data_IF_643377162739
#
_entry.id   IF_643377162739
#
_cell.length_a   1.000
_cell.length_b   1.000
_cell.length_c   1.000
_cell.angle_alpha   90.00
_cell.angle_beta   90.00
_cell.angle_gamma   90.00
#
_symmetry.space_group_name_H-M   'P 1'
#
loop_
_entity.id
_entity.type
_entity.pdbx_description
1 polymer ?
#
# COMPACT_ATOMS: atom_id res chain seq x y z
N UNK A 1 28.50 1.33 -17.12
CA UNK A 1 27.37 0.90 -15.68
C UNK A 1 26.34 -0.35 -15.68
N UNK A 2 25.95 -0.29 -16.43
CA UNK A 2 25.04 -1.80 -16.10
C UNK A 2 26.49 -3.03 -15.60
N UNK A 3 27.19 -3.16 -16.65
CA UNK A 3 28.45 -4.10 -16.67
C UNK A 3 28.85 -3.36 -14.91
N UNK A 4 29.21 -2.37 -14.67
CA UNK A 4 30.18 -2.12 -13.43
C UNK A 4 28.89 -2.56 -12.40
N UNK A 5 27.75 -2.40 -12.53
CA UNK A 5 26.86 -2.78 -11.12
C UNK A 5 27.09 -4.37 -11.12
N UNK A 6 26.75 -5.12 -12.39
CA UNK A 6 26.97 -6.35 -12.24
C UNK A 6 28.36 -7.22 -11.68
N UNK A 7 29.14 -6.64 -11.92
CA UNK A 7 30.87 -6.49 -11.33
C UNK A 7 30.78 -6.65 -10.15
N UNK A 8 30.15 -5.60 -9.48
CA UNK A 8 30.23 -5.61 -8.22
C UNK A 8 29.38 -6.20 -7.37
N UNK A 9 28.40 -6.98 -7.47
CA UNK A 9 28.37 -8.34 -7.46
C UNK A 9 28.67 -9.63 -7.52
N UNK A 10 29.35 -9.77 -8.83
CA UNK A 10 30.20 -11.20 -9.28
C UNK A 10 31.85 -10.87 -8.72
N UNK A 11 31.75 -9.77 -8.08
CA UNK A 11 33.45 -10.21 -7.04
C UNK A 11 33.13 -10.22 -6.10
N UNK A 12 33.10 -11.37 -5.24
CA UNK A 12 32.87 -11.47 -3.59
C UNK A 12 33.89 -10.68 -2.69
N UNK A 13 34.75 -10.33 -3.00
CA UNK A 13 36.33 -10.12 -2.15
C UNK A 13 35.32 -8.04 -2.45
N UNK A 14 35.17 -7.73 -3.43
CA UNK A 14 34.94 -6.28 -3.51
C UNK A 14 33.34 -6.39 -3.02
N UNK A 15 32.71 -7.10 -3.10
CA UNK A 15 30.97 -7.01 -2.37
C UNK A 15 31.20 -6.89 -1.05
N UNK A 16 32.18 -7.37 -0.09
CA UNK A 16 32.38 -7.90 1.25
C UNK A 16 32.67 -7.00 1.75
N UNK A 17 33.87 -6.07 1.26
CA UNK A 17 34.87 -5.54 1.59
C UNK A 17 34.01 -4.04 1.54
N UNK A 18 32.47 -3.57 0.64
CA UNK A 18 31.87 -2.68 0.44
C UNK A 18 30.72 -2.63 1.59
N UNK A 19 30.59 -3.88 1.54
CA UNK A 19 29.46 -3.95 2.86
C UNK A 19 29.85 -4.36 3.73
N UNK A 20 31.12 -4.29 4.24
CA UNK A 20 31.74 -4.65 5.79
C UNK A 20 31.44 -6.32 6.30
N UNK A 21 31.36 -6.92 5.42
CA UNK A 21 30.85 -8.62 5.56
C UNK A 21 29.47 -8.59 6.17
N UNK A 22 28.68 -7.15 6.23
CA UNK A 22 27.29 -7.13 7.23
C UNK A 22 26.00 -8.22 6.56
N UNK A 23 26.10 -8.47 5.20
CA UNK A 23 25.52 -9.14 4.40
C UNK A 23 25.73 -10.57 4.68
N UNK A 24 24.18 -11.45 4.89
CA UNK A 24 24.72 -13.01 4.86
C UNK A 24 25.36 -13.56 3.83
N UNK A 25 25.77 -14.77 3.67
CA UNK A 25 26.08 -15.34 2.73
C UNK A 25 24.95 -15.80 1.44
N UNK A 26 24.72 -16.32 2.46
CA UNK A 26 23.09 -17.01 1.48
C UNK A 26 22.26 -15.79 0.41
N UNK A 27 22.33 -14.57 1.61
CA UNK A 27 21.50 -13.09 0.84
C UNK A 27 22.67 -12.92 -0.73
N UNK A 28 24.10 -12.73 -0.28
CA UNK A 28 25.11 -12.33 -1.30
C UNK A 28 24.92 -13.06 -2.24
N UNK A 29 24.49 -14.53 -2.30
CA UNK A 29 24.40 -15.77 -3.47
C UNK A 29 23.26 -15.44 -4.16
N UNK A 30 22.09 -15.35 -3.19
CA UNK A 30 20.49 -15.19 -3.75
C UNK A 30 20.03 -13.91 -4.56
N UNK A 31 21.19 -12.86 -3.88
CA UNK A 31 21.01 -11.45 -4.75
C UNK A 31 22.05 -11.92 -6.06
N UNK A 32 23.05 -12.11 -6.01
CA UNK A 32 23.90 -12.65 -7.15
C UNK A 32 23.40 -13.79 -8.52
N UNK A 33 22.53 -14.34 -8.15
CA UNK A 33 22.03 -15.45 -8.69
C UNK A 33 20.71 -14.72 -9.67
N UNK A 34 20.59 -14.30 -8.40
CA UNK A 34 18.75 -13.11 -9.28
C UNK A 34 19.01 -12.32 -10.57
N UNK A 35 20.02 -11.44 -9.76
CA UNK A 35 20.54 -10.41 -10.97
C UNK A 35 21.08 -10.65 -11.89
N UNK A 36 22.18 -11.88 -11.94
CA UNK A 36 22.67 -12.44 -13.37
C UNK A 36 21.69 -13.32 -14.18
N UNK A 37 20.59 -13.87 -13.32
CA UNK A 37 19.32 -14.77 -14.47
C UNK A 37 18.63 -13.51 -14.71
N UNK A 38 18.41 -12.11 -14.38
CA UNK A 38 17.53 -11.32 -14.43
C UNK A 38 18.41 -10.39 -15.85
N UNK A 39 20.00 -10.32 -15.64
CA UNK A 39 20.46 -9.67 -16.76
C UNK A 39 20.55 -10.86 -18.08
N UNK A 40 20.68 -12.04 -18.33
CA UNK A 40 20.35 -13.28 -19.26
C UNK A 40 19.36 -12.61 -19.81
N UNK A 41 18.09 -12.49 -19.43
CA UNK A 41 16.84 -11.97 -19.60
C UNK A 41 16.73 -10.73 -20.17
N UNK A 42 17.62 -9.96 -20.30
CA UNK A 42 17.31 -8.44 -20.57
C UNK A 42 16.35 -7.42 -19.22
N UNK A 43 16.20 -7.94 -18.52
CA UNK A 43 15.27 -7.59 -17.23
C UNK A 43 15.72 -6.75 -16.09
N UNK A 44 15.90 -5.93 -15.75
CA UNK A 44 15.91 -5.46 -14.70
C UNK A 44 14.88 -5.25 -13.85
N UNK A 45 15.63 -5.64 -12.61
CA UNK A 45 14.34 -5.76 -11.36
C UNK A 45 14.44 -4.35 -10.86
N UNK A 46 13.12 -4.06 -10.25
CA UNK A 46 12.46 -2.68 -9.80
C UNK A 46 13.18 -2.20 -8.33
N UNK A 47 13.94 -2.98 -7.90
CA UNK A 47 14.72 -2.66 -6.67
C UNK A 47 15.86 -2.20 -7.41
N UNK A 48 16.97 -2.72 -8.49
CA UNK A 48 17.73 -2.24 -8.86
C UNK A 48 18.15 -1.14 -9.71
N UNK A 49 16.50 -0.16 -9.97
CA UNK A 49 16.64 0.75 -10.62
C UNK A 49 17.19 1.91 -9.60
N UNK A 50 16.99 1.65 -8.39
CA UNK A 50 17.19 3.52 -7.90
C UNK A 50 18.82 2.98 -7.85
N UNK A 51 19.45 1.76 -7.43
CA UNK A 51 21.06 1.83 -7.31
C UNK A 51 21.49 2.32 -8.97
N UNK A 52 20.70 1.46 -9.77
CA UNK A 52 21.21 2.04 -11.24
C UNK A 52 21.36 3.62 -11.53
N UNK A 53 19.88 3.94 -11.10
CA UNK A 53 20.13 6.05 -10.98
C UNK A 53 20.93 6.13 -10.65
N UNK A 54 21.17 5.69 -9.16
CA UNK A 54 22.19 6.66 -8.87
C UNK A 54 23.63 6.24 -8.90
N UNK A 55 23.96 5.54 -9.81
CA UNK A 55 24.83 5.22 -9.88
C UNK A 55 25.60 6.19 -11.65
N UNK A 56 24.58 7.06 -12.02
CA UNK A 56 24.35 7.03 -13.52
C UNK A 56 24.42 8.56 -13.45
N UNK A 57 23.64 8.88 -12.04
CA UNK A 57 23.64 10.77 -11.14
C UNK A 57 25.41 10.72 -10.83
N UNK A 58 25.86 10.43 -10.60
CA UNK A 58 27.60 10.01 -10.13
C UNK A 58 28.47 9.64 -11.30
N UNK A 59 28.19 9.10 -12.25
CA UNK A 59 29.11 9.12 -13.16
C UNK A 59 29.16 10.24 -14.18
N UNK A 60 27.83 10.04 -14.74
CA UNK A 60 27.21 11.10 -15.74
C UNK A 60 27.02 12.52 -15.02
N UNK A 61 26.75 12.74 -14.40
CA UNK A 61 26.42 13.73 -13.20
C UNK A 61 24.60 14.03 -13.98
N UNK A 62 24.15 14.99 -13.43
CA UNK A 62 22.59 15.67 -14.32
C UNK A 62 23.07 16.46 -15.18
N UNK A 63 22.61 16.28 -16.57
CA UNK A 63 22.45 17.51 -17.37
C UNK A 63 21.17 17.91 -17.40
N UNK A 64 20.15 17.39 -16.02
CA UNK A 64 18.65 17.88 -15.62
C UNK A 64 19.29 19.41 -14.53
N UNK A 65 18.50 20.28 -15.00
CA UNK A 65 18.62 21.40 -13.75
C UNK A 65 17.80 20.89 -12.86
N UNK A 66 18.36 21.00 -11.40
CA UNK A 66 17.79 20.53 -10.33
C UNK A 66 16.47 20.79 -10.12
N UNK A 67 15.55 20.20 -9.01
CA UNK A 67 13.97 20.87 -9.22
C UNK A 67 13.85 21.69 -7.92
N UNK A 68 13.46 22.99 -8.33
CA UNK A 68 13.54 23.87 -7.25
C UNK A 68 12.64 23.19 -5.77
N UNK A 69 11.69 22.38 -6.01
CA UNK A 69 11.30 21.96 -4.78
C UNK A 69 10.38 20.83 -5.22
N UNK A 70 10.16 19.78 -5.03
CA UNK A 70 9.50 18.13 -5.14
C UNK A 70 9.10 18.12 -3.77
N UNK A 71 7.50 17.52 -4.13
CA UNK A 71 6.39 16.64 -3.59
C UNK A 71 6.46 15.49 -3.67
N UNK A 72 6.38 14.72 -2.24
CA UNK A 72 6.32 13.46 -3.05
C UNK A 72 5.29 13.44 -1.40
N UNK A 73 4.41 12.46 -2.57
CA UNK A 73 3.80 11.48 -1.93
C UNK A 73 3.36 9.97 -1.66
N UNK A 74 3.15 9.67 -0.67
CA UNK A 74 2.57 8.15 0.20
C UNK A 74 4.47 7.91 0.22
N UNK A 75 5.04 8.67 0.80
CA UNK A 75 6.46 8.67 0.85
C UNK A 75 7.16 7.25 1.80
N UNK A 76 5.58 6.57 2.85
CA UNK A 76 5.84 5.46 3.54
C UNK A 76 6.33 3.85 2.55
N UNK A 77 6.17 4.07 1.22
CA UNK A 77 5.65 3.33 -0.08
C UNK A 77 7.83 3.75 -0.52
N UNK A 78 8.07 4.45 -0.39
CA UNK A 78 9.56 4.94 -0.60
C UNK A 78 10.77 4.74 0.09
N UNK A 79 11.70 4.00 -0.33
CA UNK A 79 12.43 3.39 0.37
C UNK A 79 13.79 4.61 0.75
N UNK A 80 14.46 4.21 1.86
CA UNK A 80 15.35 5.49 2.35
C UNK A 80 16.61 5.97 1.24
N UNK A 81 17.02 4.74 0.65
CA UNK A 81 17.73 5.04 -0.86
C UNK A 81 16.96 6.12 -1.86
N UNK A 82 15.91 5.59 -2.11
CA UNK A 82 14.90 6.46 -2.80
C UNK A 82 14.92 7.61 -2.58
N UNK A 83 14.44 8.29 -1.45
CA UNK A 83 14.36 9.05 -1.02
C UNK A 83 16.03 10.21 -0.87
N UNK A 84 17.08 9.90 -0.66
CA UNK A 84 18.13 9.74 -1.06
C UNK A 84 18.40 10.54 -2.05
N UNK A 85 18.23 9.62 -3.44
CA UNK A 85 18.13 9.81 -4.62
C UNK A 85 17.10 11.44 -5.18
N UNK A 86 15.62 11.20 -4.17
CA UNK A 86 15.14 12.39 -5.10
C UNK A 86 15.47 14.05 -4.10
N UNK A 87 16.50 13.72 -3.05
CA UNK A 87 17.10 14.84 -2.47
C UNK A 87 18.50 15.19 -3.28
N UNK A 88 18.81 14.41 -3.88
CA UNK A 88 20.25 14.99 -4.78
C UNK A 88 19.41 15.84 -5.81
N UNK A 89 18.89 15.38 -6.66
CA UNK A 89 18.02 16.35 -7.50
C UNK A 89 17.27 17.07 -7.16
N UNK A 90 16.82 17.84 -5.98
CA UNK A 90 16.56 18.87 -5.96
C UNK A 90 16.87 20.11 -5.10
N UNK A 91 16.88 20.83 -5.32
CA UNK A 91 18.01 22.01 -5.59
C UNK A 91 17.44 22.55 -3.90
N UNK A 92 18.75 22.12 -2.83
CA UNK A 92 18.58 22.97 -1.45
C UNK A 92 17.97 22.16 -0.70
N UNK A 93 17.89 21.13 -0.94
CA UNK A 93 16.98 19.71 -0.03
C UNK A 93 15.64 19.87 -0.23
N UNK A 94 15.07 21.24 -0.90
CA UNK A 94 13.53 21.84 -1.00
C UNK A 94 12.62 20.92 -1.19
N UNK A 95 12.12 20.20 0.13
CA UNK A 95 11.27 19.06 -0.54
C UNK A 95 10.16 18.83 0.61
N UNK A 96 8.80 19.12 0.02
CA UNK A 96 7.33 18.16 0.87
C UNK A 96 7.13 16.73 0.90
N UNK A 97 7.13 16.13 2.18
CA UNK A 97 7.27 14.66 2.10
C UNK A 97 5.83 14.62 2.65
N UNK A 98 5.17 13.63 2.27
CA UNK A 98 3.72 12.87 2.72
C UNK A 98 3.52 12.00 2.58
N UNK A 99 2.81 11.80 3.98
CA UNK A 99 2.71 9.95 3.94
C UNK A 99 1.74 9.66 5.61
N UNK A 100 1.04 8.41 5.57
CA UNK A 100 1.35 7.13 6.62
C UNK A 100 1.85 6.05 6.95
N UNK A 101 2.64 5.97 7.62
CA UNK A 101 3.17 4.74 8.26
C UNK A 101 2.53 3.94 8.65
N UNK A 102 1.38 3.90 8.85
CA UNK A 102 0.14 2.42 9.33
C UNK A 102 -0.37 2.29 7.61
N UNK A 103 -0.34 3.00 6.97
CA UNK A 103 -0.62 2.56 5.39
C UNK A 103 0.71 1.84 4.59
N UNK A 104 1.75 2.14 5.11
CA UNK A 104 2.96 1.35 4.26
C UNK A 104 3.09 0.16 4.24
N UNK A 105 2.19 -0.41 3.10
CA UNK A 105 2.36 -2.44 3.31
C UNK A 105 3.27 -2.73 2.19
N UNK A 106 4.28 -1.82 2.03
CA UNK A 106 5.78 -2.44 1.71
C UNK A 106 7.05 -2.69 2.68
N UNK A 107 6.06 -3.46 3.76
CA UNK A 107 7.34 -3.22 4.88
C UNK A 107 8.80 -3.38 4.83
N UNK A 108 9.33 -4.14 3.61
CA UNK A 108 10.75 -4.64 3.72
C UNK A 108 11.52 -3.56 2.78
N UNK A 109 10.97 -2.49 2.17
CA UNK A 109 11.48 -1.54 1.78
C UNK A 109 11.43 -0.06 2.00
N UNK A 110 10.02 -0.25 2.09
CA UNK A 110 9.48 1.08 2.71
C UNK A 110 10.19 2.46 3.39
N UNK A 111 9.33 3.25 4.35
CA UNK A 111 10.48 4.13 5.43
C UNK A 111 9.53 3.44 6.34
N UNK A 112 10.07 2.87 7.45
CA UNK A 112 10.07 2.70 8.52
C UNK A 112 9.11 3.95 10.12
N UNK A 113 10.65 4.94 9.86
CA UNK A 113 10.27 5.83 10.63
C UNK A 113 10.80 6.97 10.16
N UNK A 114 9.75 8.23 9.99
CA UNK A 114 9.93 9.41 9.93
C UNK A 114 11.78 10.20 10.39
N UNK A 115 11.89 9.80 11.49
CA UNK A 115 12.98 10.20 12.36
C UNK A 115 13.90 9.80 11.83
N UNK A 116 14.50 8.46 11.32
CA UNK A 116 15.17 7.85 10.91
C UNK A 116 15.36 8.47 9.13
N UNK A 117 14.68 8.86 8.75
CA UNK A 117 14.20 9.69 7.11
C UNK A 117 14.95 11.27 7.78
N UNK A 118 14.65 11.96 8.39
CA UNK A 118 14.87 13.07 8.36
C UNK A 118 16.76 12.97 8.73
N UNK A 119 17.02 12.24 9.75
CA UNK A 119 18.62 11.83 10.66
C UNK A 119 19.41 11.20 9.25
N UNK A 120 18.78 10.33 8.73
CA UNK A 120 19.72 9.80 7.69
C UNK A 120 19.59 10.28 6.25
N UNK A 121 19.11 11.13 5.54
CA UNK A 121 18.64 11.56 4.51
C UNK A 121 18.50 12.96 4.45
N UNK A 122 18.51 14.11 5.31
CA UNK A 122 17.93 15.60 5.73
C UNK A 122 19.24 15.81 6.39
N UNK A 123 19.61 15.25 7.20
CA UNK A 123 20.87 15.30 8.43
C UNK A 123 20.53 16.07 9.25
N UNK A 124 19.19 15.84 9.50
CA UNK A 124 18.53 16.73 10.95
C UNK A 124 18.18 17.76 10.20
N UNK A 125 18.12 17.88 9.18
CA UNK A 125 17.45 19.87 8.27
C UNK A 125 16.05 19.53 7.88
N UNK A 126 15.40 19.16 8.52
CA UNK A 126 14.11 18.79 8.20
C UNK A 126 12.72 19.04 9.44
N UNK A 127 11.92 19.67 9.16
CA UNK A 127 10.54 19.70 10.35
C UNK A 127 9.47 18.56 9.96
N UNK A 128 9.20 17.77 11.46
CA UNK A 128 7.95 17.16 11.37
C UNK A 128 6.70 17.42 11.61
N UNK A 129 5.97 17.30 10.92
CA UNK A 129 4.58 17.82 11.73
C UNK A 129 3.66 16.91 11.50
N UNK A 130 3.03 15.75 12.43
CA UNK A 130 2.02 15.46 12.33
C UNK A 130 0.18 16.07 12.27
N UNK A 131 -0.57 15.81 11.12
CA UNK A 131 -1.66 16.02 11.00
C UNK A 131 -2.69 14.70 11.86
N UNK A 132 -3.10 14.79 12.79
CA UNK A 132 -3.67 14.24 13.87
C UNK A 132 -5.56 13.98 13.17
N UNK A 133 -5.84 15.08 12.61
CA UNK A 133 -7.42 15.56 12.21
C UNK A 133 -7.82 14.55 10.82
N UNK A 134 -8.75 14.01 10.86
CA UNK A 134 -8.94 13.15 9.59
C UNK A 134 -10.64 13.83 8.97
N UNK A 135 -10.51 14.70 8.16
CA UNK A 135 -12.21 14.45 7.94
C UNK A 135 -13.03 14.09 6.59
N UNK A 136 -12.27 12.40 6.12
CA UNK A 136 -12.39 12.11 4.81
C UNK A 136 -13.34 11.07 5.38
N UNK A 137 -13.41 10.30 6.53
CA UNK A 137 -13.96 9.33 6.85
C UNK A 137 -15.24 9.82 7.93
N UNK A 138 -16.50 8.88 8.40
CA UNK A 138 -16.84 9.29 9.70
C UNK A 138 -15.97 8.98 10.83
N UNK A 139 -16.59 9.02 12.07
CA UNK A 139 -16.05 8.64 13.02
C UNK A 139 -15.93 7.05 13.68
N UNK A 140 -16.93 6.30 13.37
CA UNK A 140 -16.83 5.08 13.79
C UNK A 140 -16.23 4.75 12.88
N UNK A 141 -16.12 4.82 11.08
CA UNK A 141 -15.23 4.10 10.57
C UNK A 141 -13.96 4.08 10.80
N UNK A 142 -13.40 5.44 11.40
CA UNK A 142 -12.20 5.89 11.93
C UNK A 142 -11.81 5.00 13.17
N UNK A 143 -13.03 4.56 14.05
CA UNK A 143 -12.73 3.93 15.21
C UNK A 143 -12.08 2.83 14.89
N UNK A 144 -13.03 1.97 14.10
CA UNK A 144 -13.17 0.37 13.56
C UNK A 144 -11.43 0.44 13.02
N UNK A 145 -10.80 1.06 12.00
CA UNK A 145 -9.68 1.11 11.90
C UNK A 145 -8.52 1.52 12.47
N UNK A 146 -8.56 2.30 13.49
CA UNK A 146 -7.76 2.42 14.61
C UNK A 146 -7.32 1.29 15.78
N UNK A 147 -8.25 0.76 15.96
CA UNK A 147 -8.33 -0.62 17.18
C UNK A 147 -7.41 -2.10 15.51
N UNK A 148 -7.09 -2.05 14.13
CA UNK A 148 -6.51 -2.35 13.79
C UNK A 148 -5.32 -2.25 13.69
N UNK A 149 -5.16 -0.32 13.87
CA UNK A 149 -3.25 0.10 13.40
C UNK A 149 -2.67 0.33 15.10
N UNK A 150 -3.52 -0.16 16.39
CA UNK A 150 -3.08 -0.13 17.49
C UNK A 150 -2.48 -1.41 17.54
N UNK A 151 -2.82 -2.92 17.21
CA UNK A 151 -1.93 -3.78 16.51
C UNK A 151 -0.76 -3.63 16.47
N UNK A 152 -0.55 -2.96 15.42
CA UNK A 152 0.85 -2.37 14.23
C UNK A 152 1.74 -2.04 15.83
N UNK A 153 1.47 -1.63 16.16
CA UNK A 153 2.66 -1.24 17.39
C UNK A 153 3.48 -0.23 17.34
N UNK A 154 2.78 0.27 15.91
CA UNK A 154 3.90 1.49 15.21
C UNK A 154 4.03 3.21 16.25
N UNK A 155 3.40 3.06 17.27
CA UNK A 155 3.77 4.24 18.04
C UNK A 155 3.03 5.45 17.20
N UNK A 156 2.46 5.09 16.80
CA UNK A 156 1.68 6.54 15.79
C UNK A 156 0.57 6.99 16.63
N UNK A 157 0.10 8.12 16.40
CA UNK A 157 -0.34 9.48 17.22
C UNK A 157 -1.86 8.99 16.12
N UNK A 158 -2.69 8.19 16.99
CA UNK A 158 -4.33 7.56 16.08
C UNK A 158 -4.51 8.82 15.25
N UNK A 159 -5.48 9.07 14.26
CA UNK A 159 -6.24 9.93 13.66
C UNK A 159 -7.50 10.25 14.75
N UNK A 160 -7.72 11.15 14.90
CA UNK A 160 -8.58 11.59 15.41
C UNK A 160 -9.90 12.30 14.35
N UNK A 161 -10.77 11.79 14.25
CA UNK A 161 -12.07 12.06 13.47
C UNK A 161 -12.66 13.50 13.49
N UNK A 162 -12.77 14.34 13.18
CA UNK A 162 -13.25 15.62 12.76
C UNK A 162 -14.67 15.57 12.71
N UNK A 163 -15.34 15.19 14.16
CA UNK A 163 -17.21 15.40 14.26
C UNK A 163 -17.61 15.35 12.78
N UNK A 164 -17.88 14.21 11.87
CA UNK A 164 -19.09 14.04 11.13
C UNK A 164 -19.24 12.37 11.59
N UNK A 165 -20.44 12.29 12.17
CA UNK A 165 -20.91 11.03 12.73
C UNK A 165 -21.40 10.62 11.14
N UNK A 166 -21.57 8.94 11.48
CA UNK A 166 -22.27 8.00 10.35
C UNK A 166 -22.80 7.02 10.63
N UNK A 167 -22.53 6.03 10.45
CA UNK A 167 -22.91 4.48 10.54
C UNK A 167 -21.96 4.06 10.85
N UNK A 168 -22.00 2.76 11.90
CA UNK A 168 -21.12 2.17 11.96
C UNK A 168 -20.91 1.02 11.36
N UNK A 169 -19.61 0.48 10.87
CA UNK A 169 -19.80 -0.47 9.82
C UNK A 169 -19.58 -1.82 10.56
N UNK A 170 -20.50 -2.48 9.46
CA UNK A 170 -21.49 -3.48 9.53
C UNK A 170 -20.68 -5.28 9.51
N UNK A 171 -20.63 -5.67 10.67
CA UNK A 171 -20.15 -6.66 10.51
C UNK A 171 -21.36 -8.31 9.97
N UNK A 172 -20.65 -8.73 8.98
CA UNK A 172 -22.23 -9.34 8.11
C UNK A 172 -21.77 -11.08 7.84
N UNK A 173 -21.80 -12.02 8.49
CA UNK A 173 -21.58 -13.15 8.10
C UNK A 173 -22.23 -13.96 6.68
N UNK A 174 -21.54 -14.09 6.22
CA UNK A 174 -21.82 -14.69 4.60
C UNK A 174 -22.56 -15.99 5.39
N UNK A 175 -23.38 -16.43 4.90
CA UNK A 175 -24.64 -17.86 5.35
C UNK A 175 -24.03 -18.69 4.75
N UNK A 176 -23.73 -19.06 3.28
CA UNK A 176 -23.64 -19.36 2.43
C UNK A 176 -22.62 -19.10 1.11
N UNK A 177 -22.00 -19.74 0.13
CA UNK A 177 -21.40 -19.52 -1.00
C UNK A 177 -22.38 -19.33 -1.96
N UNK A 178 -23.82 -19.78 -2.02
CA UNK A 178 -24.37 -19.25 -3.35
C UNK A 178 -25.41 -18.17 -2.29
N UNK A 179 -25.30 -17.86 -1.34
CA UNK A 179 -25.72 -16.13 -0.46
C UNK A 179 -25.19 -15.31 -0.44
N UNK A 180 -23.73 -15.56 -1.32
CA UNK A 180 -22.79 -14.29 -1.05
C UNK A 180 -22.94 -13.26 -1.96
N UNK A 181 -23.21 -13.93 -3.34
CA UNK A 181 -23.78 -12.71 -4.81
C UNK A 181 -24.85 -12.00 -3.98
N UNK A 182 -26.05 -12.25 -3.48
CA UNK A 182 -27.64 -11.85 -3.15
C UNK A 182 -26.82 -10.93 -1.92
N UNK A 183 -26.26 -11.06 -1.07
CA UNK A 183 -26.16 -10.48 -0.15
C UNK A 183 -25.21 -9.14 -0.49
N UNK A 184 -23.96 -9.04 -1.44
CA UNK A 184 -23.36 -8.56 -2.05
C UNK A 184 -24.39 -7.10 -2.90
N UNK A 185 -25.96 -7.94 -3.63
CA UNK A 185 -26.37 -7.09 -4.50
C UNK A 185 -27.54 -6.46 -3.40
N UNK A 186 -27.68 -7.05 -2.42
CA UNK A 186 -28.36 -6.47 -1.37
C UNK A 186 -27.69 -4.96 -0.64
N UNK A 187 -26.27 -5.25 -0.55
CA UNK A 187 -25.58 -4.12 0.50
C UNK A 187 -25.64 -2.51 -1.07
N UNK A 188 -25.63 -3.00 -2.01
CA UNK A 188 -25.65 -2.02 -3.10
C UNK A 188 -27.32 -1.48 -3.39
N UNK A 189 -27.71 -2.56 -2.75
CA UNK A 189 -29.00 -2.11 -3.05
C UNK A 189 -29.23 -0.33 -2.11
N UNK A 190 -28.80 -0.96 -0.75
CA UNK A 190 -28.57 -0.14 0.23
C UNK A 190 -27.69 1.00 -0.04
N UNK A 191 -27.21 0.95 -0.25
CA UNK A 191 -26.03 2.34 -0.73
C UNK A 191 -26.79 2.94 -1.58
N UNK A 192 -27.39 2.60 -2.65
CA UNK A 192 -27.85 3.47 -3.29
C UNK A 192 -28.80 4.18 -3.07
N UNK A 193 -30.13 3.66 -1.87
CA UNK A 193 -30.81 4.18 -1.62
C UNK A 193 -30.67 5.03 -0.36
N UNK A 194 -29.41 5.31 -0.05
CA UNK A 194 -28.85 6.48 0.94
C UNK A 194 -27.88 7.17 -0.09
N UNK A 195 -28.45 7.69 -1.71
CA UNK A 195 -27.94 8.02 -2.65
C UNK A 195 -26.33 8.58 -2.87
N UNK A 196 -25.82 7.32 -2.36
CA UNK A 196 -24.16 6.88 -2.72
C UNK A 196 -24.14 6.02 -3.64
N UNK A 197 -23.24 6.44 -4.93
CA UNK A 197 -22.97 5.68 -6.27
C UNK A 197 -21.67 4.97 -6.37
N UNK A 198 -20.65 4.97 -5.47
CA UNK A 198 -19.55 4.35 -5.49
C UNK A 198 -19.48 3.87 -4.58
N UNK A 199 -18.74 2.36 -5.13
CA UNK A 199 -19.11 1.00 -4.18
C UNK A 199 -17.83 0.38 -4.41
N UNK A 200 -16.86 -0.18 -3.74
CA UNK A 200 -15.47 -0.88 -4.19
C UNK A 200 -15.57 -2.20 -2.99
N UNK A 201 -15.63 -3.20 -3.86
CA UNK A 201 -15.19 -4.54 -3.11
C UNK A 201 -13.39 -4.79 -3.01
N UNK A 202 -13.05 -4.43 -1.82
CA UNK A 202 -12.00 -4.72 -1.36
C UNK A 202 -11.29 -6.15 -0.98
N UNK A 203 -10.59 -7.07 -2.10
CA UNK A 203 -9.99 -8.42 -1.52
C UNK A 203 -8.77 -8.15 -1.00
N UNK A 204 -8.48 -9.32 -0.10
CA UNK A 204 -6.95 -9.01 -0.37
C UNK A 204 -5.97 -9.89 -0.55
N UNK A 205 -6.34 -10.02 -2.41
CA UNK A 205 -5.70 -10.50 -3.38
C UNK A 205 -6.25 -10.00 -4.57
N UNK A 206 -5.16 -10.24 -5.40
CA UNK A 206 -5.82 -10.37 -6.97
C UNK A 206 -6.58 -11.67 -7.25
N UNK A 207 -6.06 -12.83 -7.04
CA UNK A 207 -7.11 -14.25 -7.08
C UNK A 207 -8.44 -14.21 -6.47
N UNK A 208 -8.84 -13.61 -5.43
CA UNK A 208 -9.90 -13.32 -4.99
C UNK A 208 -10.41 -12.80 -5.38
N UNK A 209 -10.20 -11.34 -5.58
CA UNK A 209 -10.80 -10.33 -6.95
C UNK A 209 -11.57 -10.85 -8.13
N UNK A 210 -10.52 -12.22 -8.76
CA UNK A 210 -11.02 -12.76 -9.95
C UNK A 210 -11.82 -13.71 -9.84
N UNK A 211 -11.69 -14.94 -8.94
CA UNK A 211 -13.09 -15.56 -8.39
C UNK A 211 -14.01 -14.70 -8.13
N UNK A 212 -14.08 -13.72 -7.19
CA UNK A 212 -15.07 -13.24 -7.09
C UNK A 212 -15.79 -12.42 -8.27
N UNK A 213 -15.07 -11.52 -9.36
CA UNK A 213 -15.38 -11.00 -10.33
C UNK A 213 -16.24 -11.52 -10.91
N UNK A 214 -15.71 -13.55 -11.78
CA UNK A 214 -16.76 -14.38 -12.11
C UNK A 214 -17.95 -14.92 -11.78
N UNK A 215 -17.92 -15.02 -10.13
CA UNK A 215 -19.34 -15.05 -9.69
C UNK A 215 -20.13 -14.26 -9.91
N UNK A 216 -19.50 -12.82 -9.53
CA UNK A 216 -20.69 -11.58 -9.74
C UNK A 216 -21.05 -11.60 -11.33
N UNK A 217 -19.96 -11.64 -12.24
CA UNK A 217 -20.33 -11.34 -13.59
C UNK A 217 -21.58 -12.81 -14.00
N UNK A 218 -22.00 -14.19 -13.21
CA UNK A 218 -23.25 -14.64 -13.49
C UNK A 218 -24.34 -14.49 -13.09
N UNK A 219 -23.88 -13.61 -11.90
CA UNK A 219 -25.17 -13.91 -10.70
C UNK A 219 -25.98 -12.41 -10.09
N UNK A 220 -24.47 -11.62 -10.41
CA UNK A 220 -24.82 -10.35 -9.94
C UNK A 220 -26.12 -9.33 -10.81
N UNK A 221 -26.83 -8.40 -9.92
CA UNK A 221 -28.00 -8.32 -11.11
C UNK A 221 -27.10 -6.54 -11.08
N UNK A 222 -26.15 -6.57 -10.69
CA UNK A 222 -25.15 -5.52 -11.21
C UNK A 222 -23.57 -6.28 -11.93
N UNK A 223 -23.56 -5.04 -13.19
CA UNK A 223 -22.18 -4.73 -13.41
C UNK A 223 -21.41 -4.36 -12.48
N UNK A 224 -19.86 -5.36 -12.76
CA UNK A 224 -19.10 -4.63 -11.62
C UNK A 224 -17.62 -5.07 -12.53
N UNK A 225 -16.34 -3.55 -12.63
CA UNK A 225 -15.67 -3.72 -13.26
C UNK A 225 -13.77 -3.92 -12.10
N UNK A 226 -13.13 -4.77 -12.54
CA UNK A 226 -12.12 -5.71 -11.73
C UNK A 226 -10.87 -4.54 -12.31
N UNK A 227 -10.40 -4.06 -11.31
CA UNK A 227 -9.22 -3.78 -11.60
C UNK A 227 -8.41 -3.79 -11.23
N UNK A 228 -7.20 -3.77 -11.73
CA UNK A 228 -5.92 -4.84 -11.93
C UNK A 228 -5.30 -5.76 -13.54
N UNK A 229 -6.53 -5.48 -14.57
CA UNK A 229 -6.34 -5.61 -16.32
C UNK A 229 -6.64 -4.37 -16.71
N UNK A 230 -5.67 -4.13 -17.81
CA UNK A 230 -5.45 -2.87 -18.40
C UNK A 230 -7.04 -2.34 -19.43
N UNK A 231 -6.96 -1.00 -18.29
CA UNK A 231 -8.33 -0.51 -18.89
C UNK A 231 -8.18 1.42 -18.87
N UNK A 232 -8.62 2.07 -19.95
CA UNK A 232 -8.33 3.21 -19.89
C UNK A 232 -9.32 4.38 -19.55
N UNK A 233 -10.67 3.59 -18.96
CA UNK A 233 -11.41 4.08 -19.08
C UNK A 233 -12.72 3.75 -17.01
N UNK A 234 -12.06 3.66 -16.04
CA UNK A 234 -12.55 2.88 -15.16
C UNK A 234 -13.78 3.70 -14.76
N UNK A 235 -15.35 2.80 -14.91
CA UNK A 235 -16.26 3.63 -14.05
C UNK A 235 -16.20 3.28 -12.86
N UNK A 236 -15.92 4.30 -11.66
CA UNK A 236 -15.76 4.40 -10.32
C UNK A 236 -16.83 3.35 -9.60
N UNK A 237 -17.88 3.57 -10.22
CA UNK A 237 -19.03 3.00 -9.37
C UNK A 237 -19.24 2.16 -8.56
N UNK A 238 -18.76 0.89 -9.61
CA UNK A 238 -19.05 -0.48 -8.95
C UNK A 238 -17.50 -1.63 -9.04
N UNK A 239 -16.63 -1.49 -8.55
CA UNK A 239 -15.34 -1.85 -8.57
C UNK A 239 -14.96 -3.10 -7.55
N UNK A 240 -14.50 -4.11 -8.12
CA UNK A 240 -13.49 -5.08 -7.62
C UNK A 240 -12.08 -5.29 -7.23
N UNK A 241 -11.16 -4.33 -6.40
CA UNK A 241 -9.90 -4.36 -6.50
C UNK A 241 -9.36 -5.01 -5.11
N UNK A 242 -7.80 -5.14 -5.75
CA UNK A 242 -7.36 -5.97 -4.39
C UNK A 242 -6.72 -5.25 -3.77
N UNK A 243 -6.84 -5.33 -1.87
CA UNK A 243 -6.35 -4.16 -1.24
C UNK A 243 -5.26 -3.70 -1.29
N UNK A 244 -3.68 -3.80 -2.02
CA UNK A 244 -2.72 -3.14 -2.30
C UNK A 244 -2.80 -1.66 -3.25
N UNK A 245 -3.80 -1.73 -4.14
CA UNK A 245 -3.93 -1.28 -5.50
C UNK A 245 -4.97 0.28 -4.70
N UNK A 246 -5.60 0.07 -3.64
CA UNK A 246 -6.81 1.06 -3.02
C UNK A 246 -6.49 2.14 -2.76
N UNK A 247 -5.07 2.49 -2.52
CA UNK A 247 -4.37 3.85 -2.37
C UNK A 247 -4.52 4.62 -2.87
N UNK A 248 -4.49 5.90 -2.66
CA UNK A 248 -5.05 7.19 -3.35
C UNK A 248 -6.42 7.23 -3.98
N UNK A 249 -7.30 5.31 -3.58
CA UNK A 249 -8.59 5.78 -4.12
C UNK A 249 -9.72 6.12 -2.47
N UNK A 250 -10.31 6.70 -3.05
CA UNK A 250 -12.09 6.60 -1.55
C UNK A 250 -13.28 6.53 -2.89
N UNK A 251 -14.16 5.57 -1.83
CA UNK A 251 -15.49 5.19 -2.30
C UNK A 251 -16.11 5.58 -1.10
N UNK A 252 -17.69 5.90 -1.72
CA UNK A 252 -18.74 6.25 -0.41
C UNK A 252 -18.62 5.42 0.31
N UNK A 253 -19.15 3.59 -0.54
CA UNK A 253 -19.13 2.58 0.65
C UNK A 253 -17.97 1.40 0.20
N UNK A 254 -17.63 1.09 1.12
CA UNK A 254 -16.77 -0.33 0.98
C UNK A 254 -17.04 -1.68 1.43
N UNK A 255 -17.16 -2.69 0.73
CA UNK A 255 -16.92 -3.95 1.50
C UNK A 255 -15.85 -4.86 1.27
N UNK A 256 -15.25 -4.79 2.82
CA UNK A 256 -14.05 -5.70 3.13
C UNK A 256 -14.71 -7.23 2.59
N UNK A 257 -13.98 -7.80 1.78
CA UNK A 257 -14.15 -9.30 1.01
C UNK A 257 -13.63 -10.30 2.01
N UNK A 258 -13.86 -11.21 2.44
CA UNK A 258 -13.62 -12.30 3.50
C UNK A 258 -12.50 -11.99 4.40
N UNK A 259 -13.23 -11.25 5.16
CA UNK A 259 -12.31 -10.60 6.43
C UNK A 259 -12.62 -11.60 7.80
N UNK A 260 -11.66 -12.68 7.82
CA UNK A 260 -12.20 -14.05 8.29
C UNK A 260 -10.54 -14.26 9.22
N UNK A 261 -10.75 -15.33 9.60
CA UNK A 261 -9.20 -15.82 10.56
C UNK A 261 -8.64 -16.61 9.81
N UNK A 262 -9.00 -16.85 8.35
CA UNK A 262 -8.32 -17.71 7.21
C UNK A 262 -7.03 -16.75 6.62
N UNK A 263 -7.99 -15.43 6.39
CA UNK A 263 -7.62 -14.56 5.52
C UNK A 263 -6.75 -13.30 5.81
N UNK A 264 -7.25 -12.62 7.42
CA UNK A 264 -6.28 -11.55 7.78
C UNK A 264 -6.29 -12.37 9.01
N UNK A 265 -4.85 -12.77 8.76
CA UNK A 265 -4.10 -13.23 10.17
C UNK A 265 -3.59 -11.96 11.17
N UNK A 266 -2.74 -12.60 12.43
CA UNK A 266 -2.20 -12.01 13.03
C UNK A 266 -0.89 -11.25 12.52
N UNK A 267 -0.48 -11.11 11.43
CA UNK A 267 0.83 -10.70 11.24
C UNK A 267 0.74 -9.34 10.58
N UNK A 268 2.13 -8.62 10.53
CA UNK A 268 2.24 -7.22 9.85
C UNK A 268 1.58 -6.33 8.75
N UNK A 269 1.89 -7.84 8.29
CA UNK A 269 1.10 -7.20 6.42
C UNK A 269 -0.57 -6.90 6.30
N UNK A 270 -0.63 -8.30 7.17
CA UNK A 270 -1.91 -8.47 6.95
C UNK A 270 -3.28 -7.10 8.15
N UNK A 271 -2.27 -6.97 8.67
CA UNK A 271 -2.70 -5.50 9.96
C UNK A 271 -2.85 -4.52 8.58
N UNK A 272 -1.71 -4.11 8.07
CA UNK A 272 -1.53 -2.87 7.28
C UNK A 272 -2.71 -2.81 6.06
N UNK A 273 -2.40 -4.38 5.48
CA UNK A 273 -3.90 -4.49 4.41
C UNK A 273 -5.21 -3.88 4.89
N UNK A 274 -5.35 -4.89 5.63
CA UNK A 274 -6.70 -4.60 6.58
C UNK A 274 -6.85 -2.79 6.88
N UNK A 275 -6.36 -2.46 7.51
CA UNK A 275 -6.06 -1.06 7.98
C UNK A 275 -6.28 -0.13 6.37
N UNK A 276 -5.47 -0.32 5.85
CA UNK A 276 -5.48 0.59 4.44
C UNK A 276 -6.78 0.09 3.78
N UNK A 277 -7.14 -1.13 3.72
CA UNK A 277 -9.01 -0.87 3.45
C UNK A 277 -9.88 -0.57 4.13
N UNK A 278 -9.85 -0.42 5.56
CA UNK A 278 -10.79 0.05 6.24
C UNK A 278 -11.19 1.84 6.12
N UNK A 279 -10.05 2.13 5.46
CA UNK A 279 -9.89 3.73 5.65
C UNK A 279 -10.02 4.49 4.54
N UNK A 280 -10.57 3.45 3.28
CA UNK A 280 -10.89 3.22 2.16
C UNK A 280 -12.51 4.03 1.93
N UNK A 281 -13.22 3.96 2.62
CA UNK A 281 -14.69 4.36 2.74
C UNK A 281 -15.31 5.75 3.45
N UNK A 282 -15.68 6.25 2.88
CA UNK A 282 -16.47 8.34 3.65
C UNK A 282 -17.51 7.94 4.38
N UNK A 283 -18.16 6.58 3.92
CA UNK A 283 -19.68 7.32 4.81
C UNK A 283 -20.38 5.49 5.04
N UNK A 284 -19.99 4.32 4.11
CA UNK A 284 -20.67 3.40 4.99
C UNK A 284 -19.56 2.31 4.34
N UNK A 285 -19.70 1.21 5.49
CA UNK A 285 -18.65 0.05 5.28
C UNK A 285 -19.00 -0.96 5.60
N UNK A 286 -18.43 -2.32 5.30
CA UNK A 286 -19.65 -3.44 5.25
C UNK A 286 -17.95 -4.26 5.18
N UNK A 287 -18.60 -5.60 6.20
CA UNK A 287 -17.43 -6.50 6.23
C UNK A 287 -17.85 -7.49 6.24
N UNK A 288 -17.60 -8.51 5.44
CA UNK A 288 -17.79 -9.80 4.80
C UNK A 288 -16.95 -10.77 5.24
N UNK A 289 -17.41 -11.73 5.99
CA UNK A 289 -16.71 -12.85 6.83
C UNK A 289 -17.35 -14.15 6.24
N UNK A 290 -16.62 -15.10 5.86
CA UNK A 290 -17.13 -16.71 6.43
C UNK A 290 -16.43 -17.26 7.17
N UNK A 291 -17.13 -18.46 8.41
CA UNK A 291 -16.56 -19.00 9.40
C UNK A 291 -16.70 -17.61 10.62
N UNK A 292 -15.35 -17.18 11.10
CA UNK A 292 -15.04 -16.49 12.51
C UNK A 292 -14.40 -15.20 11.87
N UNK A 293 -14.92 -14.37 12.32
CA UNK A 293 -14.63 -12.80 12.28
C UNK A 293 -12.86 -12.71 12.82
N UNK A 294 -11.58 -11.86 11.63
CA UNK A 294 -10.46 -11.88 11.93
C UNK A 294 -10.80 -10.98 13.72
N UNK A 295 -9.37 -11.90 14.43
CA UNK A 295 -9.17 -11.22 15.59
C UNK A 295 -8.73 -9.26 15.70
N UNK A 296 -8.10 -9.36 14.11
CA UNK A 296 -7.97 -8.06 14.30
C UNK A 296 -8.71 -6.78 14.11
N UNK A 297 -10.17 -7.21 14.06
CA UNK A 297 -11.40 -6.75 14.04
C UNK A 297 -11.49 -6.61 15.70
N UNK A 298 -11.41 -7.68 16.46
CA UNK A 298 -11.73 -8.18 17.68
C UNK A 298 -10.96 -7.05 19.05
#
# INVERSE_FOLDING_TARGET
MYKCYIELFNNEATFKEITKDTIPQKLYEYMREELNRNSQKKLIDSDDLTPLTYLKLKFEGTNLEKFMHLVVDEAQDYSYFQMHLLNEISQNSSMTIVGDLGQGIYNYKGIASWNKLIEGVFKQDATYIALSQSYRSTVEIISVANRVLEKQNLNLIPAMPVLRHGEMPKNIRVPSKDEEVKLIDTIVNEVYGKKKNSVAIICKTLSQCKELSKKLSKNSSFTWVLIGENENNINMERIIIPSYMTKGLEFDATIIYNCDDENYIDNDLDKKLLYVALTRALHLEYIIFSGNLTKLLQ
#
